data_IF_094683839396
#
_entry.id   IF_094683839396
#
_cell.length_a   1.000
_cell.length_b   1.000
_cell.length_c   1.000
_cell.angle_alpha   90.00
_cell.angle_beta   90.00
_cell.angle_gamma   90.00
#
_symmetry.space_group_name_H-M   'P 1'
#
loop_
_entity.id
_entity.type
_entity.pdbx_description
1 polymer ?
#
# COMPACT_ATOMS: atom_id res chain seq x y z
N UNK A 1 -47.92 -33.93 -56.39
CA UNK A 1 -49.11 -34.65 -55.77
C UNK A 1 -48.44 -35.91 -55.13
N UNK A 2 -49.23 -36.05 -53.77
CA UNK A 2 -49.09 -37.07 -52.69
C UNK A 2 -49.99 -37.94 -53.50
N UNK A 3 -49.63 -39.03 -53.36
CA UNK A 3 -50.70 -40.00 -52.32
C UNK A 3 -50.13 -41.93 -53.03
N UNK A 4 -49.05 -42.50 -51.77
CA UNK A 4 -50.32 -43.29 -50.86
C UNK A 4 -50.26 -44.38 -51.94
N UNK A 5 -50.56 -45.91 -51.54
CA UNK A 5 -50.03 -46.72 -50.44
C UNK A 5 -50.41 -48.01 -50.95
N UNK A 6 -49.58 -49.17 -50.16
CA UNK A 6 -49.83 -50.68 -49.93
C UNK A 6 -49.84 -51.50 -51.38
N UNK A 7 -49.18 -52.69 -50.97
CA UNK A 7 -49.31 -53.99 -50.95
C UNK A 7 -48.75 -54.45 -49.78
N UNK A 8 -49.70 -55.04 -48.73
CA UNK A 8 -49.78 -56.67 -48.22
C UNK A 8 -48.30 -57.08 -47.83
N UNK A 9 -47.37 -57.44 -47.00
CA UNK A 9 -47.69 -58.54 -46.01
C UNK A 9 -47.20 -60.21 -46.38
N UNK A 10 -46.19 -60.84 -45.79
CA UNK A 10 -45.68 -61.92 -45.25
C UNK A 10 -45.74 -61.63 -43.68
N UNK A 11 -46.07 -62.97 -42.79
CA UNK A 11 -45.89 -62.90 -41.50
C UNK A 11 -44.80 -64.24 -41.75
N UNK A 12 -44.09 -64.10 -40.82
CA UNK A 12 -43.56 -65.29 -40.42
C UNK A 12 -42.48 -64.80 -38.92
N UNK A 13 -43.57 -65.41 -37.71
CA UNK A 13 -43.01 -65.16 -36.50
C UNK A 13 -41.69 -66.37 -36.77
N UNK A 14 -40.68 -66.66 -35.73
CA UNK A 14 -40.64 -67.29 -34.22
C UNK A 14 -39.39 -66.99 -33.83
N UNK A 15 -39.20 -66.44 -32.54
CA UNK A 15 -38.38 -66.83 -31.63
C UNK A 15 -38.40 -65.80 -30.91
N UNK A 16 -38.76 -65.87 -29.17
CA UNK A 16 -38.57 -65.16 -28.25
C UNK A 16 -37.17 -65.14 -27.54
N UNK A 17 -36.65 -64.33 -27.50
CA UNK A 17 -35.84 -64.26 -26.71
C UNK A 17 -35.63 -62.81 -25.87
N UNK A 18 -36.22 -63.72 -24.55
CA UNK A 18 -36.06 -62.83 -23.00
C UNK A 18 -34.90 -61.84 -22.95
N UNK A 19 -34.27 -61.01 -23.23
CA UNK A 19 -33.35 -60.69 -22.74
C UNK A 19 -33.44 -59.34 -21.64
N UNK A 20 -33.51 -59.54 -20.79
CA UNK A 20 -33.65 -58.72 -19.20
C UNK A 20 -32.98 -57.49 -19.49
N UNK A 21 -33.64 -56.18 -19.41
CA UNK A 21 -33.03 -55.09 -20.14
C UNK A 21 -32.15 -54.92 -18.66
N UNK A 22 -30.45 -53.75 -19.60
CA UNK A 22 -30.17 -52.65 -18.66
C UNK A 22 -30.30 -51.24 -19.46
N UNK A 23 -30.73 -50.89 -18.78
CA UNK A 23 -30.85 -49.11 -19.47
C UNK A 23 -29.56 -48.59 -18.84
N UNK A 24 -27.75 -48.43 -19.78
CA UNK A 24 -26.87 -47.44 -18.78
C UNK A 24 -27.40 -46.22 -19.07
N UNK A 25 -27.90 -45.31 -18.20
CA UNK A 25 -28.30 -44.16 -18.20
C UNK A 25 -26.94 -43.25 -17.69
N UNK A 26 -26.06 -42.81 -19.33
CA UNK A 26 -24.90 -41.84 -18.97
C UNK A 26 -25.41 -40.56 -18.07
N UNK A 27 -24.92 -40.75 -16.87
CA UNK A 27 -25.04 -39.54 -16.48
C UNK A 27 -23.85 -38.84 -16.66
N UNK A 28 -24.18 -38.05 -17.69
CA UNK A 28 -22.99 -36.65 -18.34
C UNK A 28 -22.61 -35.85 -16.94
N UNK A 29 -21.54 -36.07 -16.12
CA UNK A 29 -21.11 -35.46 -15.04
C UNK A 29 -21.06 -33.73 -15.85
N UNK A 30 -21.14 -32.61 -15.68
CA UNK A 30 -20.27 -31.50 -16.26
C UNK A 30 -18.95 -30.61 -15.89
N UNK A 31 -18.11 -31.41 -16.75
CA UNK A 31 -17.19 -30.78 -16.60
C UNK A 31 -16.63 -29.59 -16.50
N UNK A 32 -16.33 -29.09 -15.02
CA UNK A 32 -15.98 -28.12 -14.85
C UNK A 32 -14.11 -27.50 -15.08
N UNK A 33 -13.97 -26.96 -16.29
CA UNK A 33 -12.88 -26.21 -15.68
C UNK A 33 -12.36 -25.98 -14.74
N UNK A 34 -11.24 -26.51 -14.15
CA UNK A 34 -10.55 -25.81 -13.41
C UNK A 34 -9.82 -25.21 -14.25
N UNK A 35 -9.68 -23.73 -14.25
CA UNK A 35 -8.85 -22.38 -14.60
C UNK A 35 -7.68 -23.13 -13.60
N UNK A 36 -6.33 -23.62 -14.30
CA UNK A 36 -4.87 -23.52 -13.61
C UNK A 36 -4.74 -22.18 -13.55
N UNK A 37 -4.88 -21.17 -12.27
CA UNK A 37 -4.37 -20.05 -12.33
C UNK A 37 -2.42 -20.39 -12.82
N UNK A 38 -2.25 -20.03 -14.02
CA UNK A 38 -1.32 -19.36 -15.08
C UNK A 38 0.10 -19.09 -13.65
N UNK A 39 0.44 -19.55 -13.12
CA UNK A 39 1.72 -18.97 -12.25
C UNK A 39 2.46 -18.69 -13.59
N UNK A 40 2.45 -17.49 -13.38
CA UNK A 40 3.59 -16.83 -15.03
C UNK A 40 5.23 -16.56 -13.99
N UNK A 41 5.95 -17.33 -14.30
CA UNK A 41 7.42 -17.30 -13.90
C UNK A 41 7.65 -16.03 -13.72
N UNK A 42 8.72 -15.57 -13.08
CA UNK A 42 9.10 -14.73 -12.55
C UNK A 42 10.52 -14.41 -13.94
N UNK A 43 10.34 -13.66 -14.86
CA UNK A 43 11.40 -13.96 -16.47
C UNK A 43 10.45 -13.37 -17.30
N UNK A 44 9.38 -13.67 -17.75
CA UNK A 44 8.84 -13.60 -18.97
C UNK A 44 7.47 -12.65 -19.38
N UNK A 45 7.81 -11.15 -18.41
CA UNK A 45 6.81 -10.48 -18.95
C UNK A 45 7.53 -9.73 -20.35
N UNK A 46 7.19 -9.75 -21.04
CA UNK A 46 7.46 -9.13 -22.35
C UNK A 46 7.73 -7.58 -21.89
N UNK A 47 9.04 -6.92 -21.95
CA UNK A 47 9.05 -5.88 -21.72
C UNK A 47 8.52 -4.45 -22.82
N UNK A 48 7.03 -4.34 -23.04
CA UNK A 48 6.11 -3.91 -23.82
C UNK A 48 6.77 -2.28 -23.68
N UNK A 49 6.75 -1.46 -24.03
CA UNK A 49 7.16 0.37 -23.92
C UNK A 49 6.08 0.73 -23.00
N UNK A 50 5.62 0.44 -22.45
CA UNK A 50 4.78 0.95 -21.33
C UNK A 50 4.89 0.07 -19.73
N UNK A 51 5.31 -0.54 -19.76
CA UNK A 51 5.89 -0.85 -18.22
C UNK A 51 6.27 0.27 -17.35
N UNK A 52 5.49 0.83 -16.99
CA UNK A 52 5.73 1.70 -15.13
C UNK A 52 6.09 0.82 -14.05
N UNK A 53 7.40 0.85 -13.63
CA UNK A 53 8.23 -0.02 -12.85
C UNK A 53 7.10 0.51 -11.79
N UNK A 54 6.67 1.87 -11.50
CA UNK A 54 5.39 2.00 -10.12
C UNK A 54 4.36 1.21 -10.22
N UNK A 55 4.14 0.09 -10.74
CA UNK A 55 2.84 -0.59 -11.23
C UNK A 55 3.49 -2.08 -11.17
N UNK A 56 4.23 -2.49 -10.35
CA UNK A 56 4.60 -4.00 -9.75
C UNK A 56 3.27 -4.39 -8.89
N UNK A 57 2.59 -5.60 -9.59
CA UNK A 57 1.37 -5.81 -8.74
C UNK A 57 1.69 -6.77 -7.74
N UNK A 58 1.08 -6.22 -6.50
CA UNK A 58 1.49 -7.19 -5.12
C UNK A 58 1.06 -8.28 -5.49
N UNK A 59 2.07 -9.45 -4.75
CA UNK A 59 1.22 -10.93 -4.71
C UNK A 59 0.37 -11.13 -3.69
N UNK A 60 -0.26 -9.65 -3.00
CA UNK A 60 -1.18 -10.19 -2.15
C UNK A 60 -1.26 -8.71 -0.97
N UNK A 61 -1.78 -8.88 0.49
CA UNK A 61 -1.64 -8.06 1.10
C UNK A 61 -1.37 -8.69 2.69
N UNK A 62 -0.62 -8.10 3.30
CA UNK A 62 0.16 -8.84 4.51
C UNK A 62 -1.23 -8.05 5.70
N UNK A 63 -1.32 -9.52 6.97
CA UNK A 63 -2.61 -9.00 7.61
C UNK A 63 -1.84 -7.42 8.40
N UNK A 64 -2.74 -6.19 8.82
CA UNK A 64 -2.62 -5.53 9.45
C UNK A 64 -2.22 -5.29 10.86
N UNK A 65 -0.63 -5.34 11.16
CA UNK A 65 -0.13 -5.91 12.76
C UNK A 65 -0.59 -3.62 12.86
N UNK A 66 -1.23 -4.22 14.35
CA UNK A 66 -1.27 -3.29 15.31
C UNK A 66 -0.77 -2.49 15.52
N UNK A 67 -0.23 -0.91 15.00
CA UNK A 67 0.15 0.37 16.03
C UNK A 67 -0.42 1.26 16.95
N UNK A 68 0.65 1.10 18.14
CA UNK A 68 0.06 2.14 19.13
C UNK A 68 0.79 3.38 18.51
N UNK A 69 -0.34 4.79 18.75
CA UNK A 69 0.03 5.80 17.94
C UNK A 69 0.55 6.93 19.28
N UNK A 70 1.55 7.43 18.96
CA UNK A 70 1.56 8.59 20.28
C UNK A 70 0.91 10.38 19.72
N UNK A 71 0.11 11.12 20.67
CA UNK A 71 -0.22 11.86 20.34
C UNK A 71 0.39 12.80 19.20
N UNK A 72 -0.22 13.69 18.39
CA UNK A 72 0.48 14.43 17.53
C UNK A 72 1.56 15.63 18.57
N UNK A 73 2.59 15.81 17.84
CA UNK A 73 3.16 17.30 19.16
C UNK A 73 4.52 18.22 17.72
N UNK A 74 3.94 18.93 18.12
CA UNK A 74 5.46 19.94 17.53
C UNK A 74 6.70 20.20 18.49
N UNK A 75 7.71 20.16 17.62
CA UNK A 75 8.88 20.10 18.32
C UNK A 75 9.94 21.11 17.38
N UNK A 76 10.09 22.01 17.62
CA UNK A 76 11.37 23.03 17.20
C UNK A 76 12.78 22.51 17.64
N UNK A 77 13.74 23.10 16.43
CA UNK A 77 15.11 23.24 16.55
C UNK A 77 15.66 24.69 16.24
N UNK A 78 16.36 25.38 17.32
CA UNK A 78 16.86 26.38 16.65
C UNK A 78 18.42 26.26 17.16
N UNK A 79 19.55 26.58 15.79
CA UNK A 79 20.67 26.49 15.72
C UNK A 79 20.76 27.92 17.19
N UNK A 80 22.12 27.97 17.51
CA UNK A 80 22.31 28.71 18.50
C UNK A 80 23.71 29.68 18.37
N UNK A 81 24.53 28.95 17.47
CA UNK A 81 25.79 29.49 16.76
C UNK A 81 25.48 30.68 16.07
N UNK A 82 24.51 30.76 15.06
CA UNK A 82 24.71 32.16 14.13
C UNK A 82 23.92 32.97 14.40
N UNK A 83 23.90 34.68 14.98
CA UNK A 83 22.44 35.49 14.78
C UNK A 83 21.95 35.35 13.78
N UNK A 84 20.80 35.34 14.14
CA UNK A 84 19.35 34.72 13.16
C UNK A 84 19.15 33.41 12.89
N UNK A 85 19.71 32.49 13.20
CA UNK A 85 19.41 31.07 12.66
C UNK A 85 18.23 30.84 12.32
N UNK A 86 17.67 30.44 11.54
CA UNK A 86 16.19 29.81 11.43
C UNK A 86 15.84 28.78 11.67
N UNK A 87 14.88 28.99 12.80
CA UNK A 87 13.99 27.15 13.45
C UNK A 87 13.38 26.55 12.28
N UNK A 88 13.66 25.41 12.65
CA UNK A 88 12.96 23.81 12.11
C UNK A 88 12.41 23.76 12.76
N UNK A 89 10.54 23.99 12.34
CA UNK A 89 9.47 23.19 13.08
C UNK A 89 9.09 21.83 12.73
N UNK A 90 8.85 20.89 13.43
CA UNK A 90 8.71 19.36 13.47
C UNK A 90 7.33 18.87 13.94
N UNK A 91 6.07 18.54 13.10
CA UNK A 91 4.78 18.36 13.70
C UNK A 91 5.32 16.85 13.47
N UNK A 92 5.21 15.93 14.08
CA UNK A 92 5.29 14.29 14.37
C UNK A 92 4.41 13.42 14.92
N UNK A 93 4.26 12.64 14.47
CA UNK A 93 3.62 11.57 14.97
C UNK A 93 4.49 9.79 15.16
N UNK A 94 4.90 8.69 16.35
CA UNK A 94 4.89 7.66 16.01
C UNK A 94 3.82 7.05 15.87
N UNK A 95 4.11 5.69 14.68
CA UNK A 95 3.06 4.66 15.51
C UNK A 95 4.44 3.60 15.99
N UNK A 96 3.93 2.69 16.53
CA UNK A 96 5.28 1.93 18.06
C UNK A 96 4.41 0.64 17.69
N UNK A 97 4.86 -0.40 17.82
CA UNK A 97 4.71 -1.54 18.34
C UNK A 97 4.67 -1.99 19.31
N UNK A 98 4.10 -3.26 20.31
CA UNK A 98 3.88 -3.89 21.08
C UNK A 98 5.48 -3.57 21.95
N UNK A 99 6.15 -4.07 21.33
CA UNK A 99 7.54 -3.93 21.80
C UNK A 99 8.05 -2.58 22.53
N UNK A 100 7.34 -1.90 21.94
CA UNK A 100 7.54 -0.08 22.25
C UNK A 100 8.91 0.73 21.14
N UNK A 101 9.02 -0.50 20.23
CA UNK A 101 9.76 0.09 19.00
C UNK A 101 9.25 0.96 18.12
N UNK A 102 9.67 2.29 17.56
CA UNK A 102 8.72 2.79 16.51
C UNK A 102 9.36 2.33 15.48
N UNK A 103 7.63 1.74 14.66
CA UNK A 103 7.61 1.19 12.95
C UNK A 103 7.43 2.20 12.55
N UNK A 104 6.92 3.18 12.50
CA UNK A 104 6.58 4.23 11.37
C UNK A 104 6.42 5.65 12.57
N UNK A 105 6.85 6.67 11.97
CA UNK A 105 7.23 8.17 12.24
C UNK A 105 6.87 9.05 10.88
N UNK A 106 5.48 10.06 11.00
CA UNK A 106 5.79 10.95 9.90
C UNK A 106 5.90 12.58 10.76
N UNK A 107 6.79 13.06 10.11
CA UNK A 107 7.02 14.05 10.13
C UNK A 107 6.35 15.21 9.17
N UNK A 108 6.28 16.48 8.95
CA UNK A 108 5.80 17.67 8.42
C UNK A 108 6.32 18.53 9.05
N UNK A 109 7.76 18.92 8.02
CA UNK A 109 8.78 20.01 8.37
C UNK A 109 8.86 21.17 8.10
N UNK A 110 9.08 22.18 8.38
CA UNK A 110 8.47 23.16 8.17
C UNK A 110 9.84 24.22 8.81
N UNK A 111 10.44 25.45 7.99
CA UNK A 111 11.47 26.16 8.30
C UNK A 111 11.03 27.93 8.35
N UNK A 112 11.78 28.51 9.27
CA UNK A 112 11.32 29.71 9.25
C UNK A 112 11.53 30.74 8.15
N UNK A 113 10.61 31.17 7.51
CA UNK A 113 10.98 32.04 6.19
C UNK A 113 11.61 30.94 5.10
N UNK A 114 11.16 29.71 5.04
CA UNK A 114 11.20 28.84 3.66
C UNK A 114 9.58 28.91 3.78
N UNK A 115 9.08 29.24 2.32
CA UNK A 115 7.63 28.34 2.22
C UNK A 115 7.52 27.19 1.51
N UNK A 116 8.74 26.10 1.45
CA UNK A 116 8.46 25.19 1.52
C UNK A 116 8.18 24.07 2.46
N UNK A 117 7.51 23.47 2.52
CA UNK A 117 7.43 22.48 4.09
C UNK A 117 7.72 20.89 3.01
N UNK A 118 7.93 20.45 4.17
CA UNK A 118 8.44 18.67 3.65
C UNK A 118 7.64 17.87 4.91
N UNK A 119 7.39 16.75 4.13
CA UNK A 119 6.98 15.70 4.70
C UNK A 119 7.99 14.73 4.39
N UNK A 120 7.87 13.72 5.41
CA UNK A 120 8.95 12.75 5.55
C UNK A 120 8.15 11.46 6.38
N UNK A 121 8.45 10.31 5.91
CA UNK A 121 7.55 9.23 6.57
C UNK A 121 9.37 8.59 6.81
N UNK A 122 9.32 7.65 7.89
CA UNK A 122 10.27 6.83 8.63
C UNK A 122 9.44 5.54 8.34
N UNK A 123 10.28 4.79 7.88
CA UNK A 123 9.82 3.26 7.94
C UNK A 123 10.97 2.33 8.09
N UNK A 124 10.63 0.87 8.74
CA UNK A 124 11.36 -0.13 9.10
C UNK A 124 12.13 -0.59 8.03
N UNK A 125 13.34 -1.38 7.54
CA UNK A 125 13.91 -1.88 6.92
C UNK A 125 13.18 -3.07 6.09
N UNK A 126 13.46 -2.96 4.54
CA UNK A 126 12.46 -4.28 4.14
C UNK A 126 11.58 -3.45 3.40
N UNK A 127 11.37 -2.25 3.21
CA UNK A 127 10.33 -2.14 2.02
C UNK A 127 10.79 -2.16 0.71
N UNK A 128 10.00 -2.50 -0.30
CA UNK A 128 10.20 -2.34 -1.70
C UNK A 128 10.52 -1.18 -2.46
N UNK A 129 11.23 -0.44 -2.78
CA UNK A 129 11.85 0.81 -2.98
C UNK A 129 11.05 1.77 -4.10
N UNK A 130 11.22 1.19 -5.23
CA UNK A 130 10.82 1.55 -6.36
C UNK A 130 9.31 1.96 -6.48
N UNK A 131 8.66 1.07 -6.07
CA UNK A 131 6.94 1.83 -5.46
C UNK A 131 6.79 3.45 -4.66
N UNK A 132 7.94 3.16 -4.12
CA UNK A 132 7.39 4.54 -2.93
C UNK A 132 6.46 4.40 -2.02
N UNK A 133 6.04 4.85 -1.64
CA UNK A 133 4.61 5.06 -0.40
C UNK A 133 3.75 6.06 -1.48
N UNK A 134 2.40 4.88 -1.14
CA UNK A 134 1.45 6.18 -1.45
C UNK A 134 0.41 6.20 -0.33
N UNK A 135 0.63 7.30 -0.58
CA UNK A 135 -0.32 8.32 0.85
C UNK A 135 -1.46 8.45 0.03
N UNK A 136 -2.59 8.24 1.31
CA UNK A 136 -3.83 8.52 1.31
C UNK A 136 -4.47 9.49 1.75
N UNK A 137 -4.75 10.56 2.04
CA UNK A 137 -5.82 11.51 3.44
C UNK A 137 -7.29 10.21 3.21
N UNK A 138 -8.26 10.16 4.29
CA UNK A 138 -9.42 9.51 3.86
C UNK A 138 -9.57 8.40 3.17
N UNK A 139 -10.81 9.32 1.97
CA UNK A 139 -10.78 9.21 0.53
C UNK A 139 -10.20 9.87 -0.57
N UNK A 140 -9.22 10.77 -0.20
CA UNK A 140 -9.05 11.46 -1.08
C UNK A 140 -7.95 11.27 -2.01
N UNK A 141 -7.84 12.00 -3.17
CA UNK A 141 -6.59 11.67 -4.30
C UNK A 141 -4.86 10.63 -3.49
N UNK A 142 -4.55 9.50 -3.93
CA UNK A 142 -3.11 9.42 -3.30
C UNK A 142 -2.28 9.67 -4.12
N UNK A 143 -1.30 10.23 -3.38
CA UNK A 143 -0.03 11.04 -3.62
C UNK A 143 1.27 9.84 -3.59
N UNK A 144 2.12 9.98 -4.37
CA UNK A 144 3.07 8.80 -4.29
C UNK A 144 4.18 9.40 -3.63
N UNK A 145 4.99 8.82 -2.88
CA UNK A 145 6.06 9.48 -1.87
C UNK A 145 7.69 9.17 -1.92
N UNK A 146 8.39 9.04 -2.93
CA UNK A 146 9.69 8.73 -2.98
C UNK A 146 10.44 7.90 -1.45
N UNK A 147 11.13 6.90 -2.00
CA UNK A 147 12.16 6.80 -0.80
C UNK A 147 13.40 7.41 -0.98
N UNK A 148 13.67 8.15 -0.44
CA UNK A 148 15.07 8.95 -0.27
C UNK A 148 16.28 8.20 -0.14
N UNK A 149 16.21 7.49 1.21
CA UNK A 149 17.21 6.72 1.81
C UNK A 149 16.76 5.58 2.09
N UNK A 150 17.38 4.62 2.46
CA UNK A 150 17.17 3.42 3.14
C UNK A 150 18.75 3.01 3.54
N UNK A 151 19.00 2.58 4.96
CA UNK A 151 19.90 2.51 5.81
C UNK A 151 19.63 1.10 6.43
N UNK A 152 20.77 0.44 7.43
CA UNK A 152 20.46 -0.94 7.96
C UNK A 152 19.56 -0.89 9.25
N UNK A 153 18.97 0.47 9.78
CA UNK A 153 18.44 0.92 10.49
C UNK A 153 16.97 1.23 10.41
N UNK A 154 16.68 1.63 8.76
CA UNK A 154 15.41 2.25 8.46
C UNK A 154 15.11 2.88 6.89
N UNK A 155 13.92 2.96 6.67
CA UNK A 155 14.39 3.94 5.32
C UNK A 155 12.83 5.32 5.21
N UNK A 156 13.75 6.20 4.90
CA UNK A 156 13.37 7.69 4.45
C UNK A 156 12.35 7.78 3.11
N UNK A 157 11.08 7.99 3.35
CA UNK A 157 10.27 8.20 2.32
C UNK A 157 10.33 9.88 2.37
N UNK A 158 9.95 10.57 1.32
CA UNK A 158 9.73 12.21 1.31
C UNK A 158 9.88 13.02 0.33
N UNK A 159 9.40 13.51 0.32
CA UNK A 159 8.74 14.44 -0.61
C UNK A 159 8.37 15.96 -0.66
N UNK A 160 7.98 17.01 -0.96
CA UNK A 160 7.67 18.34 -0.78
C UNK A 160 6.24 18.37 -0.13
N UNK A 161 5.82 18.99 0.75
CA UNK A 161 4.48 19.04 1.36
C UNK A 161 3.69 20.12 0.85
N UNK A 162 2.76 19.65 -0.28
CA UNK A 162 2.11 20.85 -0.96
C UNK A 162 0.91 21.29 0.10
N UNK A 163 0.55 22.91 -0.28
CA UNK A 163 -0.48 23.35 0.36
C UNK A 163 -1.23 22.35 0.44
N UNK A 164 -1.93 21.96 -0.74
CA UNK A 164 -2.92 21.18 -1.06
C UNK A 164 -2.94 19.74 -0.07
N UNK A 165 -1.88 19.19 0.23
CA UNK A 165 -1.33 18.08 1.11
C UNK A 165 -1.73 18.57 2.58
N UNK A 166 -1.06 19.45 3.21
CA UNK A 166 -0.96 20.23 4.30
C UNK A 166 -2.72 19.60 4.80
N UNK A 167 -3.33 21.08 3.69
CA UNK A 167 -4.68 21.20 4.09
C UNK A 167 -5.67 20.09 3.98
N UNK A 168 -5.32 19.06 3.51
CA UNK A 168 -5.98 17.25 3.97
C UNK A 168 -5.21 16.78 5.13
N UNK A 169 -4.51 16.95 5.26
CA UNK A 169 -4.13 16.93 6.72
C UNK A 169 -4.63 17.34 7.85
N UNK A 170 -5.27 18.86 8.16
CA UNK A 170 -5.32 19.68 8.84
C UNK A 170 -6.90 19.13 8.84
N UNK A 171 -7.62 18.73 7.40
CA UNK A 171 -8.67 18.81 7.81
C UNK A 171 -9.93 17.08 7.58
N UNK A 172 -8.31 16.18 7.34
CA UNK A 172 -8.68 14.92 7.55
C UNK A 172 -8.36 14.08 8.77
N UNK A 173 -9.38 12.88 8.80
CA UNK A 173 -9.26 12.21 9.59
C UNK A 173 -8.53 11.11 10.17
N UNK A 174 -8.06 10.16 8.78
CA UNK A 174 -6.68 9.41 8.96
C UNK A 174 -6.15 9.47 7.51
N UNK A 175 -4.59 9.35 7.90
CA UNK A 175 -3.69 8.99 6.82
C UNK A 175 -3.40 7.72 6.85
N UNK A 176 -3.79 6.95 5.62
CA UNK A 176 -3.22 5.73 5.48
C UNK A 176 -1.88 5.44 4.39
N UNK A 177 -1.18 4.93 4.63
CA UNK A 177 0.10 4.43 4.12
C UNK A 177 -0.06 3.68 3.70
N UNK A 178 -0.31 3.42 2.47
CA UNK A 178 0.21 1.98 1.55
C UNK A 178 2.11 1.47 1.15
N UNK A 179 2.40 0.48 1.48
CA UNK A 179 3.78 0.43 0.96
C UNK A 179 3.61 -1.29 0.44
N UNK A 180 5.01 -1.83 -0.31
CA UNK A 180 5.37 -3.11 -0.54
C UNK A 180 6.23 -3.01 -0.10
N UNK A 181 6.61 -4.48 0.64
CA UNK A 181 7.58 -5.25 1.44
C UNK A 181 8.60 -5.74 -0.04
N UNK A 182 9.96 -6.62 0.43
CA UNK A 182 11.15 -6.75 -0.25
C UNK A 182 10.22 -8.17 -0.50
N UNK A 183 9.45 -8.60 0.04
CA UNK A 183 8.58 -10.22 -0.54
C UNK A 183 7.33 -9.67 -1.95
N UNK A 184 7.14 -8.49 -1.90
CA UNK A 184 6.29 -7.87 -3.13
C UNK A 184 5.33 -7.48 -2.49
N UNK A 185 4.76 -7.38 -1.23
CA UNK A 185 3.40 -7.54 -0.32
C UNK A 185 3.14 -6.50 0.11
N UNK A 186 2.25 -6.02 -0.22
CA UNK A 186 1.26 -4.83 -0.15
C UNK A 186 1.29 -4.95 2.01
N UNK A 187 1.28 -4.14 2.44
CA UNK A 187 1.14 -3.37 3.90
C UNK A 187 0.91 -2.28 3.91
N UNK A 188 -0.46 -2.01 4.51
CA UNK A 188 -1.50 -0.97 4.64
C UNK A 188 -1.05 -0.41 6.12
N UNK A 189 -0.62 0.55 6.86
CA UNK A 189 -0.46 1.26 7.92
C UNK A 189 -1.82 2.73 8.08
N UNK A 190 -2.93 2.83 9.06
CA UNK A 190 -3.44 3.86 9.06
C UNK A 190 -2.84 4.58 10.27
N UNK A 191 -2.77 5.83 10.18
CA UNK A 191 -2.47 6.73 11.12
C UNK A 191 -4.02 7.96 12.00
N UNK A 192 -4.14 8.07 12.57
CA UNK A 192 -4.93 9.30 12.81
C UNK A 192 -4.72 10.29 12.97
N UNK A 193 -5.43 11.57 12.31
CA UNK A 193 -4.97 13.10 12.38
C UNK A 193 -5.54 13.81 13.34
N UNK A 194 -6.46 12.98 14.11
CA UNK A 194 -6.55 14.01 15.42
C UNK A 194 -6.09 15.07 15.78
N UNK A 195 -6.31 16.17 16.08
CA UNK A 195 -4.79 17.00 16.86
C UNK A 195 -3.82 17.93 16.13
N UNK A 196 -4.30 16.79 14.53
CA UNK A 196 -2.82 17.41 13.68
C UNK A 196 -2.74 19.07 13.40
N UNK A 197 -4.31 19.71 12.89
CA UNK A 197 -4.25 20.87 12.60
C UNK A 197 -3.58 22.25 14.27
N UNK A 198 -4.07 21.20 15.50
CA UNK A 198 -4.29 22.11 16.47
C UNK A 198 -2.59 22.04 16.95
N UNK A 199 -2.04 21.21 16.76
CA UNK A 199 -0.66 21.12 16.76
C UNK A 199 0.10 21.66 15.44
N UNK A 200 -0.31 21.82 14.82
CA UNK A 200 0.68 22.18 13.19
C UNK A 200 0.51 23.83 13.43
N UNK A 201 -0.56 24.16 14.11
CA UNK A 201 -0.79 25.76 13.71
C UNK A 201 -0.37 26.36 15.59
N UNK A 202 -0.14 25.69 16.20
CA UNK A 202 -0.42 25.67 17.70
C UNK A 202 1.39 26.04 17.32
N UNK A 203 1.87 26.62 19.33
CA UNK A 203 2.66 26.95 19.60
C UNK A 203 3.89 25.57 19.70
N UNK A 204 4.96 25.28 19.41
CA UNK A 204 5.79 24.07 19.69
C UNK A 204 5.76 23.74 21.25
N UNK A 205 5.54 22.09 21.66
CA UNK A 205 5.53 21.68 22.30
C UNK A 205 6.71 21.42 23.37
N UNK A 206 7.84 21.72 22.58
CA UNK A 206 9.06 21.86 22.99
C UNK A 206 9.96 22.34 21.77
N UNK A 207 10.87 23.45 22.32
CA UNK A 207 12.12 23.80 21.39
C UNK A 207 13.90 23.24 22.11
N UNK A 208 14.18 23.15 21.20
CA UNK A 208 15.22 22.47 21.56
C UNK A 208 17.08 23.24 20.82
N UNK A 209 17.70 23.87 21.29
CA UNK A 209 18.57 24.60 21.02
C UNK A 209 19.74 23.92 20.74
N UNK A 210 20.00 23.62 19.71
CA UNK A 210 20.87 22.91 19.29
C UNK A 210 22.35 23.85 18.91
N UNK A 211 23.41 23.50 19.48
CA UNK A 211 24.96 24.13 19.69
C UNK A 211 25.53 22.88 18.84
N UNK A 212 26.00 23.25 17.54
CA UNK A 212 26.79 22.07 16.87
C UNK A 212 28.28 22.57 17.63
N UNK A 213 28.61 21.74 18.21
CA UNK A 213 30.12 21.50 19.34
C UNK A 213 31.21 21.86 18.19
N UNK A 214 31.97 22.79 18.06
CA UNK A 214 33.11 23.56 17.20
C UNK A 214 34.69 22.39 17.35
N UNK A 215 34.77 21.76 17.79
CA UNK A 215 35.80 20.58 18.25
C UNK A 215 35.33 19.27 17.62
N UNK A 216 35.41 19.97 15.98
CA UNK A 216 36.34 18.53 15.31
C UNK A 216 37.81 18.57 14.34
N UNK A 217 38.59 20.00 15.05
CA UNK A 217 39.86 19.89 14.78
C UNK A 217 40.58 19.90 16.09
N UNK A 218 40.74 18.38 16.80
CA UNK A 218 41.84 18.67 17.54
C UNK A 218 42.81 17.09 17.10
#
# INVERSE_FOLDING_TARGET
MDIRLMYSSARSTWYQFLTTGLLVVFAGTPLTRVDAQQLVPFGDVPATGNFSEAEIATRGRQPDRPLTYTPWRKVCFKATQEAGSKMVCRTTMNGKWDTGQIAIRVDLIERDGDPVARLQIFMPPGSFLQPGIKLTVDQGSPVQIPYVICLTNGCVAGSVATASLIHDLESGQMLVLETVNSNVVGVTNSLPLKEFAEVHQGAPAQIFEQRLEGDWEH
#
